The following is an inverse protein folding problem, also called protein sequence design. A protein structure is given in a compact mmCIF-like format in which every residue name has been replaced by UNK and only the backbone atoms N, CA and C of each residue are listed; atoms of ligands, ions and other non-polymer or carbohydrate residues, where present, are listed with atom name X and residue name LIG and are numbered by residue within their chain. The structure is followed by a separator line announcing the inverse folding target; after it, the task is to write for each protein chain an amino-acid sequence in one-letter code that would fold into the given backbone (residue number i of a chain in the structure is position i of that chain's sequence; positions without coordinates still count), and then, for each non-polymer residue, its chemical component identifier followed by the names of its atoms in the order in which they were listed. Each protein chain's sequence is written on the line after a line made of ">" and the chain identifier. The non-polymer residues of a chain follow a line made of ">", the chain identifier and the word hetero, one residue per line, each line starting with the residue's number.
data_IF_842740555763
#
_entry.id   IF_842740555763
#
_cell.length_a   1.000
_cell.length_b   1.000
_cell.length_c   1.000
_cell.angle_alpha   90.00
_cell.angle_beta   90.00
_cell.angle_gamma   90.00
#
_symmetry.space_group_name_H-M   'P 1'
#
loop_
_entity.id
_entity.type
_entity.pdbx_description
1 polymer ?
#
# COMPACT_ATOMS: atom_id res chain seq x y z
N UNK A 1 3.07 -32.50 24.97
CA UNK A 1 1.76 -32.35 24.64
C UNK A 1 1.40 -32.50 22.88
N UNK A 2 1.36 -33.36 21.94
CA UNK A 2 0.91 -33.10 20.53
C UNK A 2 0.81 -31.66 20.30
N UNK A 3 1.07 -31.29 19.24
CA UNK A 3 0.34 -29.54 18.53
C UNK A 3 -0.83 -30.36 17.82
N UNK A 4 -1.79 -29.14 18.29
CA UNK A 4 -3.17 -29.16 17.30
C UNK A 4 -2.81 -29.26 15.94
N UNK A 5 -1.83 -28.55 15.60
CA UNK A 5 -0.87 -28.61 13.88
C UNK A 5 -0.77 -30.42 13.74
N UNK A 6 -0.20 -30.74 14.55
CA UNK A 6 0.49 -32.34 14.31
C UNK A 6 -0.39 -33.07 14.42
N UNK A 7 -2.07 -33.10 14.72
CA UNK A 7 -2.76 -33.81 15.09
C UNK A 7 -4.02 -33.31 14.04
N UNK A 8 -3.92 -32.27 13.52
CA UNK A 8 -4.47 -32.09 11.93
C UNK A 8 -3.70 -32.66 10.54
N UNK A 9 -2.51 -32.97 11.13
CA UNK A 9 -1.81 -33.45 9.53
C UNK A 9 -1.42 -31.80 9.08
N UNK A 10 -1.31 -30.51 9.97
CA UNK A 10 -1.41 -29.12 9.39
C UNK A 10 0.34 -28.71 9.24
N UNK A 11 0.87 -28.15 8.28
CA UNK A 11 2.26 -27.69 8.06
C UNK A 11 2.54 -26.11 8.53
N UNK A 12 0.91 -25.77 8.92
CA UNK A 12 1.55 -24.26 9.37
C UNK A 12 -0.06 -23.98 9.71
N UNK A 13 0.51 -22.68 10.75
CA UNK A 13 -1.30 -21.54 11.53
C UNK A 13 -2.55 -21.73 10.51
N UNK A 14 -3.58 -22.49 9.82
CA UNK A 14 -4.40 -21.82 9.31
C UNK A 14 -5.34 -20.64 9.22
N UNK A 15 -5.33 -20.09 10.60
CA UNK A 15 -6.57 -19.13 10.97
C UNK A 15 -5.27 -17.96 11.95
N UNK A 16 -4.30 -17.65 11.31
CA UNK A 16 -3.37 -16.84 11.46
C UNK A 16 -4.47 -15.20 11.81
N UNK A 17 -4.27 -14.55 12.75
CA UNK A 17 -4.93 -13.26 12.50
C UNK A 17 -3.92 -11.92 11.40
N UNK A 18 -2.79 -12.78 11.33
CA UNK A 18 -1.74 -11.87 10.11
C UNK A 18 -2.17 -12.15 8.58
N UNK A 19 -2.59 -11.31 8.18
CA UNK A 19 -2.38 -11.24 6.38
C UNK A 19 -2.02 -11.81 5.75
N UNK A 20 -1.87 -13.21 5.37
CA UNK A 20 -1.05 -14.22 5.31
C UNK A 20 -1.60 -13.98 3.24
N UNK A 21 -0.40 -13.87 2.38
CA UNK A 21 -0.82 -14.33 0.91
C UNK A 21 -0.96 -15.40 0.45
N UNK A 22 -0.25 -16.27 1.18
CA UNK A 22 -0.49 -17.76 0.68
C UNK A 22 -1.30 -18.33 1.26
N UNK A 23 -2.12 -17.82 2.15
CA UNK A 23 -3.60 -18.34 2.37
C UNK A 23 -4.75 -17.68 2.13
N UNK A 24 -4.47 -17.11 0.67
CA UNK A 24 -5.57 -16.13 0.57
C UNK A 24 -6.33 -17.04 -0.30
N UNK A 25 -7.93 -17.55 0.09
CA UNK A 25 -8.89 -17.60 -1.03
C UNK A 25 -9.04 -16.90 -1.65
N UNK A 26 -8.74 -16.97 -3.35
CA UNK A 26 -9.32 -15.83 -4.17
C UNK A 26 -10.70 -16.58 -4.68
N UNK A 27 -11.40 -15.57 -4.37
CA UNK A 27 -13.03 -15.24 -4.56
C UNK A 27 -12.63 -15.07 -6.49
N UNK A 28 -14.01 -15.12 -7.17
CA UNK A 28 -13.86 -14.66 -8.18
C UNK A 28 -14.57 -13.09 -7.80
N UNK A 29 -14.97 -12.52 -6.99
CA UNK A 29 -15.49 -11.01 -6.76
C UNK A 29 -13.41 -10.21 -6.35
N UNK A 30 -12.46 -11.08 -5.52
CA UNK A 30 -11.08 -10.76 -5.13
C UNK A 30 -10.56 -10.96 -6.62
N UNK A 31 -10.63 -11.48 -7.68
CA UNK A 31 -9.85 -11.73 -8.72
C UNK A 31 -10.24 -11.23 -9.35
N UNK A 32 -11.34 -10.26 -9.41
CA UNK A 32 -12.00 -9.12 -10.66
C UNK A 32 -11.49 -7.75 -9.86
N UNK A 33 -11.40 -7.75 -8.58
CA UNK A 33 -10.80 -6.37 -8.21
C UNK A 33 -9.71 -6.28 -8.20
N UNK A 34 -8.70 -7.72 -8.00
CA UNK A 34 -7.10 -7.65 -8.59
C UNK A 34 -6.73 -6.81 -9.81
N UNK A 35 -7.61 -7.96 -10.65
CA UNK A 35 -7.09 -7.23 -12.43
C UNK A 35 -8.06 -6.55 -12.55
N UNK A 36 -8.60 -5.57 -12.13
CA UNK A 36 -9.26 -3.88 -11.84
C UNK A 36 -8.09 -3.28 -11.73
N UNK A 37 -7.60 -3.48 -10.46
CA UNK A 37 -6.51 -2.66 -9.92
C UNK A 37 -5.20 -3.13 -10.79
N UNK A 38 -4.69 -3.75 -11.41
CA UNK A 38 -3.42 -4.35 -12.08
C UNK A 38 -3.74 -3.32 -13.71
N UNK A 39 -5.01 -3.54 -13.97
CA UNK A 39 -5.07 -2.86 -15.44
C UNK A 39 -4.87 -1.15 -15.02
N UNK A 40 -5.91 -0.40 -14.31
CA UNK A 40 -5.69 0.77 -13.63
C UNK A 40 -4.28 1.36 -13.26
N UNK A 41 -3.50 0.10 -12.53
CA UNK A 41 -1.75 0.91 -12.08
C UNK A 41 -1.29 0.60 -13.60
N UNK A 42 -1.63 -0.16 -14.90
CA UNK A 42 -0.56 0.06 -15.73
C UNK A 42 -0.96 0.89 -16.73
N UNK A 43 -2.00 1.18 -16.56
CA UNK A 43 -3.07 2.28 -17.36
C UNK A 43 -2.55 3.67 -16.78
N UNK A 44 -1.97 4.18 -15.84
CA UNK A 44 -1.94 4.92 -14.77
C UNK A 44 -2.63 6.00 -14.69
N UNK A 45 -3.68 5.08 -13.79
CA UNK A 45 -5.19 5.67 -13.83
C UNK A 45 -5.13 6.43 -12.34
N UNK A 46 -5.15 7.45 -12.01
CA UNK A 46 -5.19 8.12 -10.48
C UNK A 46 -5.28 7.53 -9.20
N UNK A 47 -6.57 7.59 -8.62
CA UNK A 47 -7.21 7.44 -7.86
C UNK A 47 -7.94 6.07 -7.94
N UNK A 48 -7.68 4.96 -6.92
CA UNK A 48 -8.58 3.58 -7.36
C UNK A 48 -8.80 3.57 -5.56
N UNK A 49 -9.90 3.44 -5.26
CA UNK A 49 -10.30 3.21 -4.34
C UNK A 49 -11.08 1.50 -3.68
N UNK A 50 -10.52 1.25 -3.02
CA UNK A 50 -11.32 -0.44 -2.02
C UNK A 50 -12.12 -0.34 -1.52
N UNK A 51 -13.10 -0.74 -1.41
CA UNK A 51 -14.13 -0.40 -0.09
C UNK A 51 -14.92 -1.82 0.00
N UNK A 52 -14.93 -2.27 0.87
CA UNK A 52 -15.47 -3.45 1.75
C UNK A 52 -15.51 -3.25 3.50
N UNK A 53 -16.57 -4.75 3.69
CA UNK A 53 -16.69 -4.15 5.32
C UNK A 53 -15.56 -5.22 6.14
N UNK A 54 -14.96 -5.13 7.45
CA UNK A 54 -14.37 -5.44 7.88
C UNK A 54 -14.17 -7.39 7.74
N UNK A 55 -13.08 -7.59 7.71
CA UNK A 55 -12.78 -9.13 7.39
C UNK A 55 -13.17 -9.60 6.04
N UNK A 56 -13.40 -8.45 5.21
CA UNK A 56 -13.31 -9.26 3.75
C UNK A 56 -12.14 -9.34 3.11
N UNK A 57 -10.99 -9.03 3.85
CA UNK A 57 -9.86 -9.69 3.00
C UNK A 57 -9.11 -8.71 2.03
N UNK A 58 -10.16 -7.09 2.32
CA UNK A 58 -8.92 -6.10 2.10
C UNK A 58 -7.36 -6.34 1.86
N UNK A 59 -7.26 -5.96 3.19
CA UNK A 59 -5.17 -6.14 3.72
C UNK A 59 -4.75 -6.96 3.01
N UNK A 60 -5.20 -8.55 3.33
CA UNK A 60 -4.70 -9.12 1.92
C UNK A 60 -4.67 -9.35 0.87
N UNK A 61 -5.46 -9.30 0.26
CA UNK A 61 -5.87 -8.42 -1.27
C UNK A 61 -4.96 -7.66 -1.52
N UNK A 62 -4.94 -6.50 -0.82
CA UNK A 62 -3.43 -5.42 -0.99
C UNK A 62 -1.95 -6.11 -0.86
N UNK A 63 -1.74 -6.84 0.00
CA UNK A 63 -0.60 -7.41 -0.12
C UNK A 63 -0.03 -8.45 -1.19
N UNK A 64 -1.19 -9.43 -1.60
CA UNK A 64 -1.47 -9.85 -2.91
C UNK A 64 -0.80 -9.17 -3.95
N UNK A 65 -1.58 -8.29 -4.19
CA UNK A 65 -1.16 -6.55 -4.75
C UNK A 65 -0.01 -6.42 -5.10
N UNK A 66 0.61 -5.97 -3.92
CA UNK A 66 1.76 -5.57 -4.05
C UNK A 66 3.05 -6.81 -3.99
N UNK A 67 2.96 -7.95 -3.93
CA UNK A 67 3.92 -8.99 -4.32
C UNK A 67 3.67 -8.98 -5.54
N UNK A 68 2.45 -9.26 -6.62
CA UNK A 68 3.02 -8.90 -7.72
C UNK A 68 3.20 -7.85 -8.40
N UNK A 69 3.01 -6.46 -8.00
CA UNK A 69 3.53 -5.47 -8.78
C UNK A 69 5.00 -4.99 -8.33
N UNK A 70 5.92 -6.23 -7.00
CA UNK A 70 7.09 -5.80 -6.83
C UNK A 70 7.86 -6.73 -7.91
N UNK A 71 7.56 -8.06 -8.26
CA UNK A 71 7.72 -8.37 -9.27
C UNK A 71 8.20 -7.62 -10.59
N UNK A 72 7.16 -6.83 -11.18
CA UNK A 72 7.02 -6.25 -12.32
C UNK A 72 8.16 -5.01 -12.31
N UNK A 73 9.30 -4.90 -13.28
CA UNK A 73 10.20 -3.72 -13.89
C UNK A 73 9.08 -3.11 -14.06
N UNK A 74 9.76 -1.57 -13.73
CA UNK A 74 9.17 -0.77 -14.03
C UNK A 74 8.13 0.23 -13.17
N UNK A 75 7.76 -0.61 -12.01
CA UNK A 75 7.01 0.04 -10.84
C UNK A 75 7.69 -0.02 -9.71
N UNK A 76 7.87 1.27 -8.98
CA UNK A 76 8.09 1.28 -7.68
C UNK A 76 6.85 1.78 -7.00
N UNK A 77 6.95 0.68 -6.18
CA UNK A 77 5.25 0.43 -4.68
C UNK A 77 6.34 1.60 -4.03
N UNK A 78 5.01 2.06 -3.26
CA UNK A 78 5.16 2.84 -1.49
C UNK A 78 3.70 2.54 -0.90
N UNK A 79 4.41 2.43 0.51
CA UNK A 79 3.06 1.95 1.53
C UNK A 79 3.47 2.30 2.65
N UNK A 80 1.87 3.07 2.43
CA UNK A 80 1.66 3.47 4.01
C UNK A 80 0.44 2.50 4.82
N UNK A 81 0.91 1.80 5.54
CA UNK A 81 0.38 1.04 6.70
C UNK A 81 -0.92 1.53 7.38
N UNK A 82 -0.88 3.18 8.08
CA UNK A 82 -1.65 3.77 8.73
C UNK A 82 -1.73 4.79 8.80
N UNK A 83 -2.80 5.56 7.81
CA UNK A 83 -2.97 6.72 7.70
C UNK A 83 -3.65 7.69 8.67
N UNK A 84 -3.50 7.28 10.17
CA UNK A 84 -3.94 7.94 11.32
C UNK A 84 -2.72 9.41 11.68
N UNK A 85 -2.88 10.05 10.86
CA UNK A 85 -2.00 11.51 11.15
C UNK A 85 -2.97 12.61 11.95
N UNK A 86 -2.13 13.39 13.26
CA UNK A 86 -3.14 14.40 13.39
C UNK A 86 -3.46 15.45 12.48
N UNK A 87 -2.29 15.83 12.01
CA UNK A 87 -2.80 16.81 10.75
C UNK A 87 -2.08 16.60 9.62
N UNK A 88 -2.11 17.86 8.74
CA UNK A 88 -1.68 17.22 7.32
C UNK A 88 -0.35 17.65 6.99
N UNK A 89 0.36 18.48 7.64
CA UNK A 89 1.74 18.66 7.84
C UNK A 89 2.56 17.48 8.34
N UNK A 90 1.84 16.63 9.08
CA UNK A 90 2.54 15.10 9.80
C UNK A 90 2.54 13.94 8.27
N UNK A 91 1.06 14.40 7.92
CA UNK A 91 0.94 13.44 6.68
C UNK A 91 1.99 14.04 5.56
N UNK A 92 2.21 15.01 5.31
CA UNK A 92 3.43 15.22 3.99
C UNK A 92 4.76 15.15 4.07
N UNK A 93 5.31 15.35 5.93
CA UNK A 93 6.18 15.11 5.93
C UNK A 93 6.20 13.34 6.32
N UNK A 94 5.41 12.73 6.22
CA UNK A 94 5.65 11.24 6.41
C UNK A 94 5.76 10.56 4.69
N UNK A 95 4.87 11.47 3.72
CA UNK A 95 5.41 11.38 2.44
C UNK A 95 6.53 11.37 1.86
N UNK A 96 7.20 12.64 2.38
CA UNK A 96 8.22 13.11 2.11
C UNK A 96 9.41 12.18 2.51
N UNK A 97 8.93 11.54 3.67
CA UNK A 97 10.21 10.47 4.05
C UNK A 97 10.08 9.24 3.03
N UNK A 98 8.64 8.95 2.80
CA UNK A 98 8.47 7.86 2.12
C UNK A 98 9.27 7.78 0.54
N UNK A 99 8.67 8.74 0.14
CA UNK A 99 9.50 8.96 -1.21
C UNK A 99 11.14 9.91 -1.48
N UNK A 100 11.30 10.60 -0.37
CA UNK A 100 13.14 10.80 -0.20
C UNK A 100 13.72 9.70 0.06
N UNK A 101 13.32 8.87 0.99
CA UNK A 101 14.25 7.67 1.69
C UNK A 101 14.63 8.03 3.21
N UNK A 102 14.34 9.44 3.58
CA UNK A 102 14.99 9.85 4.42
C UNK A 102 13.89 10.74 5.40
N UNK A 103 13.58 10.76 6.97
CA UNK A 103 13.42 11.89 7.84
C UNK A 103 13.33 12.79 7.37
N UNK A 104 12.43 14.35 7.09
CA UNK A 104 13.11 15.58 6.55
C UNK A 104 13.32 16.33 8.47
N UNK A 105 14.57 16.82 8.27
CA UNK A 105 14.61 17.55 9.32
C UNK A 105 13.68 18.22 9.91
N UNK A 106 13.63 18.39 11.68
CA UNK A 106 12.66 19.36 12.10
C UNK A 106 12.93 20.93 11.61
N UNK A 107 11.32 20.74 11.75
CA UNK A 107 11.47 22.92 11.28
C UNK A 107 11.07 22.99 9.53
N UNK A 108 11.52 22.18 8.95
CA UNK A 108 11.29 22.00 7.28
C UNK A 108 9.81 22.65 7.31
N UNK A 109 9.13 23.46 6.37
CA UNK A 109 8.29 24.19 6.03
C UNK A 109 7.15 22.42 4.97
N UNK A 110 6.34 22.79 5.60
CA UNK A 110 5.57 22.00 4.44
C UNK A 110 5.53 22.14 2.82
N UNK A 111 5.74 22.82 2.15
CA UNK A 111 6.38 23.49 1.10
C UNK A 111 7.55 22.93 0.39
N UNK A 112 8.38 22.84 1.48
CA UNK A 112 9.44 22.49 0.77
C UNK A 112 9.42 20.73 1.12
N UNK A 113 8.67 20.23 2.24
CA UNK A 113 8.33 18.99 1.61
C UNK A 113 7.66 18.12 0.48
N UNK A 114 6.54 18.92 0.18
CA UNK A 114 6.08 18.98 -1.47
C UNK A 114 7.24 18.83 -2.44
N UNK A 115 7.78 20.06 -2.38
CA UNK A 115 8.78 20.32 -3.71
C UNK A 115 9.50 19.17 -3.14
N UNK A 116 9.84 18.55 -2.33
CA UNK A 116 10.69 17.55 -2.61
C UNK A 116 10.29 16.13 -3.17
N UNK A 117 8.77 16.12 -2.81
CA UNK A 117 8.06 15.11 -3.28
C UNK A 117 7.62 14.96 -4.66
N UNK A 118 7.49 16.59 -4.99
CA UNK A 118 7.18 16.34 -6.43
C UNK A 118 8.30 16.61 -7.28
N UNK A 119 9.38 16.67 -7.04
CA UNK A 119 11.07 16.78 -7.72
C UNK A 119 10.95 14.96 -7.51
N UNK A 120 10.75 14.15 -6.84
CA UNK A 120 10.92 12.67 -6.74
C UNK A 120 10.64 11.85 -7.61
N UNK A 121 8.76 12.29 -7.16
CA UNK A 121 7.99 12.31 -8.88
C UNK A 121 8.34 12.38 -10.11
N UNK A 122 8.63 13.69 -10.55
CA UNK A 122 9.36 14.07 -12.01
C UNK A 122 10.46 13.62 -11.98
N UNK A 123 11.65 13.12 -11.59
CA UNK A 123 12.53 12.50 -11.78
C UNK A 123 12.18 10.76 -11.99
N UNK A 124 11.48 10.39 -11.09
CA UNK A 124 11.27 8.64 -11.57
C UNK A 124 9.93 8.22 -12.55
N UNK A 125 9.04 9.53 -12.78
CA UNK A 125 7.94 9.03 -13.99
C UNK A 125 7.84 9.61 -15.08
N UNK A 126 8.46 10.63 -15.51
CA UNK A 126 9.28 11.39 -16.51
C UNK A 126 10.69 10.56 -17.43
N UNK A 127 11.73 11.25 -16.54
CA UNK A 127 13.07 10.64 -16.52
C UNK A 127 13.48 9.24 -16.84
N UNK A 128 12.83 8.94 -15.87
CA UNK A 128 13.20 7.21 -15.77
C UNK A 128 12.00 6.20 -16.59
N UNK A 129 10.72 6.48 -16.59
CA UNK A 129 9.78 6.04 -16.92
C UNK A 129 9.02 5.02 -16.27
N UNK A 130 9.37 5.40 -14.67
CA UNK A 130 8.88 4.38 -14.00
C UNK A 130 7.10 5.03 -13.58
N UNK A 131 6.69 3.66 -13.00
CA UNK A 131 4.98 3.87 -12.65
C UNK A 131 4.93 4.00 -11.06
N UNK A 132 4.63 5.14 -10.27
CA UNK A 132 4.74 5.22 -9.13
C UNK A 132 3.36 4.95 -8.15
N UNK A 133 3.24 3.67 -7.80
CA UNK A 133 2.06 3.08 -7.03
C UNK A 133 1.99 3.72 -5.29
N UNK A 134 1.12 4.73 -5.11
CA UNK A 134 0.72 4.76 -3.30
C UNK A 134 0.00 3.62 -3.25
N UNK A 135 0.16 3.10 -1.82
CA UNK A 135 -0.91 2.11 -1.21
C UNK A 135 -1.07 2.74 0.07
N UNK A 136 -2.27 2.86 0.28
CA UNK A 136 -2.77 3.56 1.50
C UNK A 136 -3.82 2.58 2.36
N UNK A 137 -3.12 2.02 3.43
CA UNK A 137 -4.26 0.55 4.44
C UNK A 137 -5.07 1.96 5.04
N UNK A 138 -5.98 1.33 5.55
CA UNK A 138 -6.73 2.25 6.42
C UNK A 138 -7.22 3.56 5.96
N UNK A 139 -7.34 3.43 4.73
CA UNK A 139 -7.24 5.20 4.40
C UNK A 139 -8.80 6.03 4.90
N UNK A 140 -9.66 5.14 5.45
CA UNK A 140 -10.92 5.74 6.25
C UNK A 140 -10.11 6.94 7.54
N UNK A 141 -8.46 6.61 8.04
CA UNK A 141 -8.32 7.59 9.11
C UNK A 141 -7.49 8.49 8.42
N UNK A 142 -7.44 8.88 6.93
CA UNK A 142 -7.56 9.89 6.57
C UNK A 142 -8.21 11.49 7.39
N UNK A 143 -7.94 12.51 7.71
CA UNK A 143 -8.52 13.06 7.94
C UNK A 143 -8.75 14.30 6.49
N UNK A 144 -10.02 14.73 6.67
CA UNK A 144 -10.46 15.75 5.69
C UNK A 144 -9.07 16.66 5.41
N UNK A 145 -8.74 17.05 6.14
CA UNK A 145 -7.30 18.33 6.44
C UNK A 145 -5.98 17.82 5.38
N UNK A 146 -5.98 16.23 5.19
CA UNK A 146 -5.28 15.89 4.92
C UNK A 146 -5.12 15.36 3.33
N UNK A 147 -6.24 15.53 3.01
CA UNK A 147 -7.75 15.23 1.88
C UNK A 147 -7.02 16.38 1.05
#
# INVERSE_FOLDING_TARGET
>A
MSSYLELLNLTREPFSNSPDPDAYYRTPTHEDCLNRLEIAIRLRRGLNVVLGEVGTGKSTLCRCLLRSLNEQSGIDVFLLLDAGFEDADEFVRHLCELFAGQRPPEGVARRECISVIQNRVFDKALEQNRNLVLFIDEGQKLSPAAL
#
